data_IF_483050934167
#
_entry.id   IF_483050934167
#
_cell.length_a   1.000
_cell.length_b   1.000
_cell.length_c   1.000
_cell.angle_alpha   90.00
_cell.angle_beta   90.00
_cell.angle_gamma   90.00
#
_symmetry.space_group_name_H-M   'P 1'
#
loop_
_entity.id
_entity.type
_entity.pdbx_description
1 polymer ?
#
# COMPACT_ATOMS: atom_id res chain seq x y z
N UNK A 1 -7.52 22.56 15.72
CA UNK A 1 -6.74 23.13 14.05
C UNK A 1 -5.59 21.90 14.06
N UNK A 2 -5.55 20.52 13.74
CA UNK A 2 -5.13 19.38 13.55
C UNK A 2 -3.64 20.12 13.28
N UNK A 3 -2.38 19.18 13.54
CA UNK A 3 -1.20 19.41 13.44
C UNK A 3 -0.76 19.27 11.74
N UNK A 4 -1.63 18.80 11.38
CA UNK A 4 -1.39 18.50 10.05
C UNK A 4 -0.98 19.51 8.80
N UNK A 5 -1.42 20.80 9.44
CA UNK A 5 -1.13 22.31 8.92
C UNK A 5 0.37 22.90 9.70
N UNK A 6 1.20 22.36 9.93
CA UNK A 6 2.44 22.91 11.03
C UNK A 6 3.88 22.30 10.39
N UNK A 7 3.61 21.06 9.43
CA UNK A 7 4.94 20.25 8.53
C UNK A 7 5.42 21.20 7.38
N UNK A 8 4.31 21.96 6.55
CA UNK A 8 5.09 22.53 5.61
C UNK A 8 4.72 23.78 5.72
N UNK A 9 5.63 24.53 6.59
CA UNK A 9 6.00 25.87 6.69
C UNK A 9 7.48 26.12 7.50
N UNK A 10 8.39 25.74 6.26
CA UNK A 10 9.54 25.98 6.58
C UNK A 10 10.81 25.38 5.50
N UNK A 11 10.52 26.06 4.30
CA UNK A 11 12.03 26.67 3.53
C UNK A 11 11.57 27.52 2.19
N UNK A 12 11.08 28.36 2.70
CA UNK A 12 11.74 29.34 1.48
C UNK A 12 11.67 30.75 1.87
N UNK A 13 12.53 31.36 1.69
CA UNK A 13 13.30 32.76 2.46
C UNK A 13 14.56 32.81 1.28
N UNK A 14 14.82 33.41 0.46
CA UNK A 14 15.72 34.35 0.20
C UNK A 14 16.10 34.22 -1.81
N UNK A 15 15.39 35.22 -2.53
CA UNK A 15 16.37 36.39 -2.77
C UNK A 15 15.57 37.36 -3.89
N UNK A 16 15.78 38.29 -3.32
CA UNK A 16 14.83 39.55 -4.00
C UNK A 16 16.68 40.90 -4.32
N UNK A 17 16.67 41.00 -5.40
CA UNK A 17 17.67 41.96 -5.92
C UNK A 17 16.88 42.47 -7.18
N UNK A 18 16.18 43.38 -7.51
CA UNK A 18 16.39 44.71 -7.55
C UNK A 18 16.66 44.80 -8.69
N UNK A 19 16.74 45.84 -9.95
CA UNK A 19 17.28 46.30 -10.73
C UNK A 19 15.93 47.46 -11.93
N UNK A 20 15.84 48.49 -11.36
CA UNK A 20 15.76 49.47 -12.26
C UNK A 20 16.17 50.51 -13.09
N UNK A 21 15.94 50.73 -13.77
CA UNK A 21 16.58 51.61 -14.95
C UNK A 21 15.76 52.14 -16.11
N UNK A 22 14.98 53.39 -15.71
CA UNK A 22 14.22 54.02 -16.50
C UNK A 22 14.79 54.88 -17.93
N UNK A 23 14.44 55.05 -18.72
CA UNK A 23 14.95 55.68 -19.88
C UNK A 23 13.90 55.65 -21.12
N UNK A 24 13.27 57.59 -20.98
CA UNK A 24 12.32 58.24 -22.01
C UNK A 24 12.94 58.32 -23.11
N UNK A 25 12.40 58.77 -24.42
CA UNK A 25 12.72 60.01 -24.82
C UNK A 25 11.17 59.50 -26.49
N UNK A 26 10.71 60.56 -26.59
CA UNK A 26 9.72 61.20 -27.61
C UNK A 26 9.47 61.11 -28.95
N UNK A 27 8.24 60.81 -29.30
CA UNK A 27 7.91 61.85 -30.74
C UNK A 27 8.08 61.34 -31.78
N UNK A 28 6.94 60.96 -32.39
CA UNK A 28 6.72 61.08 -34.37
C UNK A 28 5.23 60.82 -34.07
N UNK A 29 4.15 61.59 -34.29
CA UNK A 29 3.05 61.24 -34.94
C UNK A 29 3.04 60.49 -36.73
N UNK A 30 1.47 59.58 -36.57
CA UNK A 30 0.71 59.75 -37.35
C UNK A 30 -0.15 58.80 -37.35
N UNK A 31 -1.44 59.00 -37.99
CA UNK A 31 -2.27 58.37 -38.07
C UNK A 31 -2.67 56.70 -38.76
N UNK A 32 -3.42 55.58 -38.71
CA UNK A 32 -4.01 54.81 -39.17
C UNK A 32 -4.50 54.20 -37.94
N UNK A 33 -5.46 53.86 -38.13
CA UNK A 33 -6.95 53.09 -37.79
C UNK A 33 -7.13 51.87 -38.21
N UNK A 34 -6.23 50.85 -37.04
CA UNK A 34 -6.70 49.55 -37.47
C UNK A 34 -7.72 48.63 -35.91
N UNK A 35 -8.22 48.80 -35.54
CA UNK A 35 -8.87 47.65 -34.39
C UNK A 35 -8.68 46.08 -34.31
N UNK A 36 -7.94 45.97 -33.92
CA UNK A 36 -7.42 44.64 -33.49
C UNK A 36 -8.22 44.26 -32.26
N UNK A 37 -8.88 43.24 -31.94
CA UNK A 37 -9.21 43.00 -30.36
C UNK A 37 -8.12 42.06 -29.90
N UNK A 38 -7.13 42.64 -28.82
CA UNK A 38 -7.02 41.45 -28.00
C UNK A 38 -7.39 40.74 -27.82
N UNK A 39 -7.29 39.49 -27.86
CA UNK A 39 -8.38 38.47 -27.13
C UNK A 39 -7.34 37.74 -26.10
N UNK A 40 -7.31 38.12 -25.12
CA UNK A 40 -6.84 37.11 -23.97
C UNK A 40 -7.36 36.12 -24.03
N UNK A 41 -6.75 35.08 -24.28
CA UNK A 41 -6.67 33.53 -24.56
C UNK A 41 -6.86 33.09 -23.33
N UNK A 42 -7.95 32.77 -22.49
CA UNK A 42 -8.25 32.03 -21.73
C UNK A 42 -8.37 30.62 -22.70
N UNK A 43 -7.29 29.73 -22.54
CA UNK A 43 -7.41 28.20 -22.82
C UNK A 43 -8.02 27.76 -22.03
N UNK A 44 -9.80 27.71 -22.18
CA UNK A 44 -10.67 26.59 -22.09
C UNK A 44 -10.27 25.62 -22.55
N UNK A 45 -9.62 24.63 -21.81
CA UNK A 45 -9.64 22.81 -22.44
C UNK A 45 -11.35 23.03 -22.63
N UNK A 46 -11.40 22.55 -23.98
CA UNK A 46 -12.51 21.95 -23.74
C UNK A 46 -13.02 20.59 -23.35
N UNK A 47 -13.76 20.56 -22.50
CA UNK A 47 -14.19 18.94 -21.58
C UNK A 47 -14.53 18.18 -22.66
N UNK A 48 -13.59 16.85 -22.65
CA UNK A 48 -13.70 15.46 -23.60
C UNK A 48 -15.67 15.20 -23.64
N UNK A 49 -16.18 15.70 -24.68
CA UNK A 49 -17.37 14.77 -24.51
C UNK A 49 -17.69 13.22 -24.80
N UNK A 50 -18.23 13.01 -23.62
CA UNK A 50 -18.01 11.45 -23.14
C UNK A 50 -20.00 11.03 -23.45
N UNK A 51 -20.71 11.74 -23.91
CA UNK A 51 -22.02 11.47 -24.27
C UNK A 51 -21.85 10.62 -24.58
N UNK A 52 -21.11 9.82 -25.49
CA UNK A 52 -21.12 8.62 -26.83
C UNK A 52 -21.08 7.56 -25.85
N UNK A 53 -20.21 7.25 -24.60
CA UNK A 53 -19.73 6.52 -24.18
C UNK A 53 -20.59 5.91 -23.22
N UNK A 54 -20.81 4.54 -23.47
CA UNK A 54 -21.76 3.46 -22.68
C UNK A 54 -21.11 2.44 -21.54
N UNK A 55 -19.52 2.10 -21.49
CA UNK A 55 -19.69 1.36 -21.09
C UNK A 55 -17.51 1.68 -20.76
N UNK A 56 -17.01 1.27 -19.51
CA UNK A 56 -15.78 1.50 -18.96
C UNK A 56 -15.83 -0.36 -18.70
N UNK A 57 -14.04 -0.11 -18.44
CA UNK A 57 -13.50 -1.24 -17.80
C UNK A 57 -12.42 -1.38 -16.50
N UNK A 58 -13.52 -1.84 -15.46
CA UNK A 58 -12.16 -1.71 -14.64
C UNK A 58 -11.78 -2.81 -14.23
N UNK A 59 -10.23 -3.03 -14.00
CA UNK A 59 -9.59 -4.69 -13.57
C UNK A 59 -8.78 -4.22 -12.34
N UNK A 60 -9.91 -4.92 -10.88
CA UNK A 60 -9.82 -4.43 -9.98
C UNK A 60 -8.19 -6.45 -9.46
N UNK A 61 -7.43 -4.92 -8.73
CA UNK A 61 -6.53 -5.76 -7.69
C UNK A 61 -7.33 -6.55 -6.51
N UNK A 62 -8.05 -6.26 -6.07
CA UNK A 62 -8.30 -6.55 -4.49
C UNK A 62 -9.26 -7.22 -4.61
N UNK A 63 -9.07 -8.57 -4.13
CA UNK A 63 -10.33 -9.81 -4.32
C UNK A 63 -11.15 -9.45 -3.07
N UNK A 64 -10.66 -9.10 -2.02
CA UNK A 64 -11.16 -9.19 -0.67
C UNK A 64 -12.88 -7.87 -0.71
N UNK A 65 -12.52 -6.89 -1.57
CA UNK A 65 -13.68 -6.31 -2.02
C UNK A 65 -14.41 -6.09 -3.30
N UNK A 66 -14.44 -7.17 -3.83
CA UNK A 66 -14.77 -7.06 -4.96
C UNK A 66 -16.49 -6.83 -5.00
N UNK A 67 -17.18 -7.68 -4.48
CA UNK A 67 -18.55 -7.54 -4.24
C UNK A 67 -19.09 -5.67 -4.08
N UNK A 68 -17.94 -4.92 -3.31
CA UNK A 68 -18.45 -3.72 -3.27
C UNK A 68 -18.13 -2.55 -3.96
N UNK A 69 -16.87 -3.39 -5.27
CA UNK A 69 -16.66 -2.46 -6.51
C UNK A 69 -17.82 -3.23 -7.21
N UNK A 70 -18.50 -3.92 -7.14
CA UNK A 70 -19.61 -4.08 -8.21
C UNK A 70 -20.77 -3.84 -7.82
N UNK A 71 -20.89 -3.15 -5.94
CA UNK A 71 -22.16 -2.55 -5.71
C UNK A 71 -21.90 -0.97 -6.20
N UNK A 72 -21.06 -0.22 -6.11
CA UNK A 72 -20.31 1.02 -6.57
C UNK A 72 -20.58 1.45 -8.05
N UNK A 73 -20.01 0.03 -9.13
CA UNK A 73 -20.63 0.13 -10.64
C UNK A 73 -21.87 0.54 -11.00
N UNK A 74 -22.57 -0.46 -9.71
CA UNK A 74 -24.30 -0.69 -10.31
C UNK A 74 -25.17 1.04 -9.72
N UNK A 75 -24.44 1.51 -8.51
CA UNK A 75 -24.50 2.53 -8.60
C UNK A 75 -24.71 3.75 -9.53
N UNK A 76 -23.09 3.78 -9.78
CA UNK A 76 -22.74 4.97 -10.60
C UNK A 76 -23.54 4.25 -12.03
N UNK A 77 -23.85 3.65 -12.58
CA UNK A 77 -24.59 3.06 -13.85
C UNK A 77 -25.94 3.82 -13.43
N UNK A 78 -26.61 3.38 -12.47
CA UNK A 78 -27.99 4.10 -12.37
C UNK A 78 -28.14 5.83 -12.18
N UNK A 79 -26.83 6.48 -11.46
CA UNK A 79 -27.16 7.65 -11.23
C UNK A 79 -26.73 8.31 -13.03
N UNK A 80 -25.68 7.51 -14.09
CA UNK A 80 -24.99 8.24 -15.03
C UNK A 80 -25.41 7.77 -16.49
N UNK A 81 -25.94 6.77 -16.03
CA UNK A 81 -26.20 5.55 -17.42
C UNK A 81 -25.09 5.02 -17.94
N UNK A 82 -24.05 5.22 -17.55
CA UNK A 82 -22.46 4.44 -17.69
C UNK A 82 -22.19 3.00 -17.16
N UNK A 83 -21.85 2.02 -17.76
CA UNK A 83 -21.64 1.05 -16.95
C UNK A 83 -20.58 0.72 -16.89
N UNK A 84 -19.96 0.04 -15.62
CA UNK A 84 -18.81 0.01 -15.28
C UNK A 84 -18.37 -1.90 -15.10
N UNK A 85 -17.81 -2.64 -15.97
CA UNK A 85 -17.87 -3.54 -15.78
C UNK A 85 -16.34 -3.62 -15.02
N UNK A 86 -16.61 -4.21 -13.52
CA UNK A 86 -15.61 -4.76 -13.30
C UNK A 86 -15.21 -6.56 -12.80
N UNK A 87 -14.14 -6.40 -13.08
CA UNK A 87 -13.42 -7.60 -13.35
C UNK A 87 -12.40 -7.83 -12.00
N UNK A 88 -12.31 -8.65 -11.04
CA UNK A 88 -11.27 -8.61 -9.85
C UNK A 88 -10.33 -10.38 -10.34
N UNK A 89 -9.49 -9.88 -10.64
CA UNK A 89 -7.98 -10.79 -10.09
C UNK A 89 -8.38 -11.35 -9.24
N UNK A 90 -7.72 -13.10 -9.09
CA UNK A 90 -7.42 -13.61 -7.76
C UNK A 90 -6.47 -13.04 -7.06
N UNK A 91 -6.00 -13.65 -5.91
CA UNK A 91 -4.90 -13.35 -4.95
C UNK A 91 -3.36 -14.08 -5.98
N UNK A 92 -2.72 -12.85 -5.68
CA UNK A 92 -1.83 -13.43 -6.52
C UNK A 92 -1.63 -13.37 -8.10
N UNK A 93 -2.33 -13.56 -8.77
CA UNK A 93 -2.22 -14.11 -10.14
C UNK A 93 -2.83 -12.41 -11.00
N UNK A 94 -2.67 -11.20 -9.94
CA UNK A 94 -3.12 -9.84 -11.14
C UNK A 94 -2.37 -9.86 -12.46
N UNK A 95 -0.95 -9.64 -12.35
CA UNK A 95 -0.27 -9.68 -13.18
C UNK A 95 -0.32 -10.39 -14.19
N UNK A 96 -0.46 -11.26 -14.37
CA UNK A 96 -0.70 -12.34 -15.39
C UNK A 96 -1.98 -12.23 -15.70
N UNK A 97 -3.26 -12.20 -15.20
CA UNK A 97 -4.41 -12.14 -16.07
C UNK A 97 -4.10 -10.52 -16.07
N UNK A 98 -3.99 -9.72 -15.86
CA UNK A 98 -4.12 -8.19 -16.83
C UNK A 98 -3.42 -8.16 -17.66
N UNK A 99 -2.13 -8.86 -17.72
CA UNK A 99 -1.40 -8.98 -19.61
C UNK A 99 -2.56 -9.85 -20.23
N UNK A 100 -3.41 -10.75 -19.98
CA UNK A 100 -4.71 -11.62 -20.72
C UNK A 100 -5.29 -10.45 -20.81
N UNK A 101 -5.87 -9.78 -20.09
CA UNK A 101 -6.64 -8.97 -20.36
C UNK A 101 -6.33 -7.31 -21.26
N UNK A 102 -5.19 -7.29 -21.24
CA UNK A 102 -4.75 -5.92 -22.18
C UNK A 102 -4.48 -6.75 -23.37
N UNK A 103 -4.79 -7.72 -23.67
CA UNK A 103 -4.50 -8.48 -25.12
C UNK A 103 -5.72 -8.60 -25.83
N UNK A 104 -6.94 -8.42 -25.32
CA UNK A 104 -8.40 -8.66 -25.78
C UNK A 104 -8.66 -7.41 -26.59
N UNK A 105 -9.94 -7.38 -27.03
CA UNK A 105 -10.34 -6.59 -28.02
C UNK A 105 -10.94 -5.42 -27.60
N UNK A 106 -11.23 -5.72 -26.17
CA UNK A 106 -11.81 -4.73 -25.33
C UNK A 106 -11.18 -5.06 -23.29
N UNK A 107 -9.98 -4.19 -23.64
CA UNK A 107 -8.49 -4.40 -23.00
C UNK A 107 -9.50 -3.53 -21.16
N UNK A 108 -8.93 -3.88 -20.36
CA UNK A 108 -9.58 -2.85 -19.54
C UNK A 108 -9.18 -1.19 -20.05
N UNK A 109 -10.07 -0.27 -19.22
CA UNK A 109 -9.85 1.55 -19.61
C UNK A 109 -9.39 1.93 -18.41
N UNK A 110 -9.72 1.35 -17.12
CA UNK A 110 -9.50 1.31 -15.56
C UNK A 110 -8.70 -0.02 -14.89
N UNK A 111 -6.93 0.04 -14.64
CA UNK A 111 -6.25 -0.58 -14.32
C UNK A 111 -5.30 -0.05 -12.89
N UNK A 112 -4.47 -0.94 -12.16
CA UNK A 112 -4.50 -0.78 -11.59
C UNK A 112 -2.70 -1.73 -11.54
N UNK A 113 -1.62 -0.38 -11.24
CA UNK A 113 -0.21 -0.55 -11.10
C UNK A 113 0.40 -0.79 -9.82
N UNK A 114 1.32 -1.70 -9.82
CA UNK A 114 2.44 -2.06 -8.26
C UNK A 114 3.13 -0.97 -8.35
N UNK A 115 3.04 0.67 -8.13
CA UNK A 115 4.16 1.46 -7.77
C UNK A 115 4.91 1.35 -8.93
N UNK A 116 5.54 2.04 -9.20
CA UNK A 116 7.19 2.33 -9.82
C UNK A 116 7.67 1.33 -10.68
N UNK A 117 7.68 0.07 -10.26
CA UNK A 117 7.87 -1.39 -10.86
C UNK A 117 6.53 -1.88 -11.64
N UNK A 118 5.65 -1.37 -11.23
CA UNK A 118 4.25 -2.20 -12.18
C UNK A 118 3.92 -0.80 -13.37
N UNK A 119 5.14 0.53 -13.39
CA UNK A 119 4.54 1.39 -14.32
C UNK A 119 5.73 0.75 -14.78
N UNK A 120 6.50 0.84 -14.70
CA UNK A 120 7.68 0.17 -15.74
C UNK A 120 7.44 -1.11 -16.80
N UNK A 121 6.73 -1.98 -16.25
CA UNK A 121 5.93 -3.03 -16.44
C UNK A 121 4.73 -2.73 -17.84
N UNK A 122 3.85 -1.24 -17.54
CA UNK A 122 2.86 -0.91 -17.92
C UNK A 122 2.55 0.49 -18.28
N UNK A 123 4.07 0.64 -18.75
CA UNK A 123 4.03 2.34 -19.17
C UNK A 123 3.39 2.84 -20.32
N UNK A 124 3.50 1.88 -21.19
CA UNK A 124 3.11 2.37 -22.98
C UNK A 124 1.44 2.00 -22.99
N UNK A 125 0.96 1.14 -22.16
CA UNK A 125 -0.65 1.71 -21.38
C UNK A 125 -1.12 2.89 -20.53
N UNK A 126 -0.15 3.53 -19.95
CA UNK A 126 -0.26 4.40 -18.42
C UNK A 126 -0.72 5.90 -19.71
N UNK A 127 -1.90 6.44 -19.16
CA UNK A 127 -2.37 8.08 -19.88
C UNK A 127 -1.63 8.98 -19.09
N UNK A 128 -0.52 9.82 -19.10
CA UNK A 128 -0.59 11.31 -18.50
C UNK A 128 -1.88 11.33 -18.05
N UNK A 129 -1.83 11.38 -16.10
CA UNK A 129 -2.43 12.03 -15.39
C UNK A 129 -2.56 13.23 -14.88
N UNK A 130 -1.28 14.15 -15.15
CA UNK A 130 -1.10 15.18 -14.43
C UNK A 130 -1.68 16.27 -14.57
N UNK A 131 -2.48 16.46 -15.40
CA UNK A 131 -3.49 17.54 -15.28
C UNK A 131 -5.08 17.30 -14.99
N UNK A 132 -5.28 15.58 -14.53
CA UNK A 132 -6.58 14.89 -14.16
C UNK A 132 -7.12 15.57 -12.69
N UNK A 133 -8.39 15.74 -12.81
CA UNK A 133 -9.05 16.17 -11.63
C UNK A 133 -8.63 15.27 -10.47
N UNK A 134 -8.81 13.92 -10.43
CA UNK A 134 -8.23 13.54 -9.88
C UNK A 134 -7.10 13.71 -9.39
N UNK A 135 -5.93 13.58 -9.29
CA UNK A 135 -4.87 14.20 -9.43
C UNK A 135 -4.52 15.27 -8.61
N UNK A 136 -5.45 16.59 -9.09
CA UNK A 136 -5.50 17.62 -8.51
C UNK A 136 -6.00 17.46 -7.03
N UNK A 137 -7.43 16.51 -6.99
CA UNK A 137 -7.54 16.04 -5.65
C UNK A 137 -6.56 15.81 -3.90
N UNK A 138 -4.90 15.10 -4.65
CA UNK A 138 -4.37 14.08 -4.30
C UNK A 138 -3.76 14.72 -3.40
N UNK A 139 -3.92 14.68 -1.77
CA UNK A 139 -3.11 15.28 -0.67
C UNK A 139 -2.05 15.35 -0.73
N UNK A 140 -0.83 14.97 -1.30
CA UNK A 140 0.33 14.85 -1.05
C UNK A 140 1.04 14.32 -2.04
N UNK A 141 1.23 15.08 -3.46
CA UNK A 141 1.70 14.63 -5.08
C UNK A 141 2.65 13.62 -4.78
N UNK A 142 3.86 13.65 -3.93
CA UNK A 142 4.79 12.87 -3.63
C UNK A 142 4.84 11.40 -3.85
N UNK A 143 2.93 11.03 -3.11
CA UNK A 143 3.05 9.45 -3.50
C UNK A 143 2.78 9.13 -4.79
N UNK A 144 2.68 9.94 -6.30
CA UNK A 144 1.89 9.50 -7.17
C UNK A 144 3.02 8.95 -8.10
N UNK A 145 2.60 8.03 -8.83
CA UNK A 145 4.10 7.23 -9.45
C UNK A 145 4.27 8.58 -10.95
N UNK A 146 5.09 8.60 -10.95
CA UNK A 146 5.83 9.78 -11.53
C UNK A 146 6.96 9.59 -12.72
N UNK A 147 7.17 10.26 -13.81
CA UNK A 147 8.04 9.31 -14.92
C UNK A 147 8.34 11.08 -15.46
N UNK A 148 9.22 11.50 -15.07
CA UNK A 148 10.08 13.07 -15.44
C UNK A 148 8.64 13.91 -14.78
N UNK A 149 8.01 14.80 -15.97
CA UNK A 149 6.89 15.79 -15.85
C UNK A 149 5.55 15.14 -15.74
N UNK A 150 5.37 13.99 -16.00
CA UNK A 150 3.93 13.14 -15.92
C UNK A 150 4.15 11.98 -15.11
N UNK A 151 2.61 11.92 -14.94
CA UNK A 151 1.66 11.13 -13.53
C UNK A 151 1.45 10.33 -14.37
N UNK A 152 1.70 8.99 -13.51
CA UNK A 152 0.71 7.66 -14.42
C UNK A 152 0.39 6.58 -13.52
N UNK A 153 0.27 7.16 -12.13
CA UNK A 153 -0.16 6.46 -11.06
C UNK A 153 -1.13 6.99 -10.29
N UNK A 154 -2.21 7.52 -9.54
CA UNK A 154 -2.83 8.22 -8.44
C UNK A 154 -3.03 7.08 -7.60
N UNK A 155 -2.25 7.47 -6.42
CA UNK A 155 -2.84 6.79 -4.90
C UNK A 155 -4.21 6.53 -4.45
N UNK A 156 -5.25 6.02 -4.21
CA UNK A 156 -6.36 5.75 -3.83
C UNK A 156 -6.59 5.52 -2.72
N UNK A 157 -5.41 4.89 -1.93
CA UNK A 157 -5.96 4.14 -0.53
C UNK A 157 -4.27 4.36 0.48
N UNK A 158 -4.37 4.88 1.45
CA UNK A 158 -3.19 4.79 2.21
C UNK A 158 -3.77 3.39 3.12
N UNK A 159 -2.24 2.53 3.66
CA UNK A 159 -2.78 1.05 4.11
C UNK A 159 -1.50 0.89 5.15
N UNK A 160 -1.72 0.13 6.46
CA UNK A 160 -1.05 -0.36 7.38
C UNK A 160 -1.15 -1.53 7.33
N UNK A 161 0.36 -2.31 8.03
CA UNK A 161 0.39 -3.46 7.84
C UNK A 161 1.42 -3.41 9.62
N UNK A 162 1.14 -4.68 10.09
CA UNK A 162 2.12 -5.27 11.54
C UNK A 162 1.66 -6.50 11.97
N UNK A 163 2.04 -6.35 13.00
CA UNK A 163 1.47 -7.79 13.87
C UNK A 163 -0.40 -7.32 14.16
N UNK A 164 -1.07 -7.69 13.57
CA UNK A 164 -2.63 -7.66 14.33
C UNK A 164 -2.68 -9.06 15.00
N UNK A 165 -2.79 -8.40 16.47
CA UNK A 165 -3.39 -9.17 17.63
C UNK A 165 -4.87 -9.72 17.82
N UNK A 166 -5.41 -9.99 19.33
CA UNK A 166 -6.17 -10.33 19.82
C UNK A 166 -6.00 -9.99 20.87
N UNK A 167 -6.46 -8.49 21.22
CA UNK A 167 -6.61 -8.25 22.76
C UNK A 167 -7.05 -9.66 24.30
N UNK A 168 -7.89 -10.05 23.43
CA UNK A 168 -8.68 -11.03 24.33
C UNK A 168 -7.74 -11.94 25.14
N UNK A 169 -7.03 -12.59 24.05
CA UNK A 169 -5.78 -13.30 23.92
C UNK A 169 -5.00 -13.04 24.70
N UNK A 170 -4.34 -11.84 24.31
CA UNK A 170 -3.01 -10.92 25.08
C UNK A 170 -3.30 -10.62 26.37
N UNK A 171 -4.75 -9.88 26.85
CA UNK A 171 -5.35 -9.94 28.26
C UNK A 171 -5.26 -11.42 28.97
N UNK A 172 -5.57 -12.14 28.52
CA UNK A 172 -5.52 -13.77 29.27
C UNK A 172 -3.92 -14.24 29.42
N UNK A 173 -3.26 -13.72 28.47
CA UNK A 173 -1.92 -14.43 29.02
C UNK A 173 -1.25 -13.40 29.93
N UNK A 174 -1.65 -11.94 29.62
CA UNK A 174 -0.83 -11.69 30.69
C UNK A 174 -1.30 -11.70 32.40
N UNK A 175 -2.46 -12.37 32.58
CA UNK A 175 -3.20 -12.78 33.43
C UNK A 175 -2.93 -13.80 34.08
N UNK A 176 -1.79 -14.81 33.64
CA UNK A 176 -0.85 -15.87 33.75
C UNK A 176 0.25 -15.94 34.77
N UNK A 177 0.02 -16.45 36.07
CA UNK A 177 1.42 -16.59 35.88
C UNK A 177 2.77 -16.88 35.83
N UNK A 178 3.83 -15.92 35.80
CA UNK A 178 4.76 -15.80 35.49
C UNK A 178 5.17 -15.31 34.02
N UNK A 179 3.88 -14.53 33.69
CA UNK A 179 3.55 -13.88 32.33
C UNK A 179 5.25 -13.06 32.26
N UNK A 180 5.54 -12.77 30.55
CA UNK A 180 6.94 -12.36 30.56
C UNK A 180 6.69 -10.67 30.46
N UNK A 181 5.61 -10.35 30.15
CA UNK A 181 4.71 -8.43 30.31
C UNK A 181 3.70 -8.81 30.89
N UNK A 182 3.31 -7.46 31.29
CA UNK A 182 2.05 -7.18 32.23
C UNK A 182 1.25 -6.12 31.47
N UNK A 183 1.52 -5.81 29.73
CA UNK A 183 0.67 -5.45 29.23
C UNK A 183 1.72 -5.21 27.47
N UNK A 184 0.35 -4.89 26.66
CA UNK A 184 1.61 -4.86 25.10
C UNK A 184 2.04 -3.33 25.43
N UNK A 185 2.08 -2.80 25.99
CA UNK A 185 2.98 -1.40 25.99
C UNK A 185 4.24 -1.95 26.50
N UNK A 186 4.52 -2.96 27.22
CA UNK A 186 6.13 -3.79 27.48
C UNK A 186 6.96 -4.00 26.36
N UNK A 187 5.83 -4.46 25.26
CA UNK A 187 6.15 -5.34 24.05
C UNK A 187 6.87 -3.91 22.78
N UNK A 188 7.81 -3.68 23.28
CA UNK A 188 8.64 -2.29 22.30
C UNK A 188 9.49 -3.03 21.57
N UNK A 189 9.50 -4.12 21.54
CA UNK A 189 10.91 -4.40 20.74
C UNK A 189 11.25 -6.27 20.27
N UNK A 190 11.62 -6.56 19.65
CA UNK A 190 12.22 -8.14 19.51
C UNK A 190 12.28 -8.74 20.61
N UNK A 191 13.48 -8.58 21.36
CA UNK A 191 13.77 -8.86 22.10
C UNK A 191 12.51 -9.72 23.39
N UNK A 192 11.67 -8.73 23.92
CA UNK A 192 11.11 -8.83 24.39
C UNK A 192 9.40 -9.60 23.89
N UNK A 193 9.13 -8.82 22.39
CA UNK A 193 8.33 -10.01 21.61
C UNK A 193 8.72 -11.51 21.68
N UNK A 194 10.10 -11.82 21.33
CA UNK A 194 10.28 -13.08 21.33
C UNK A 194 9.91 -14.11 22.83
N UNK A 195 10.70 -13.79 23.88
CA UNK A 195 10.20 -14.12 25.12
C UNK A 195 8.87 -14.13 26.13
N UNK A 196 8.23 -13.17 24.94
CA UNK A 196 6.45 -13.31 25.14
C UNK A 196 6.10 -14.21 24.30
N UNK A 197 6.04 -14.61 22.93
CA UNK A 197 6.03 -15.73 22.44
C UNK A 197 6.17 -16.86 22.79
N UNK A 198 7.81 -17.02 23.06
CA UNK A 198 7.82 -18.50 23.46
C UNK A 198 7.50 -18.84 25.05
N UNK A 199 7.74 -17.92 25.47
CA UNK A 199 6.29 -18.12 26.83
C UNK A 199 4.98 -18.28 26.52
N UNK A 200 4.05 -17.88 25.97
CA UNK A 200 3.03 -17.91 25.62
C UNK A 200 2.72 -19.40 24.48
N UNK A 201 4.17 -19.81 23.17
CA UNK A 201 4.02 -21.26 23.23
C UNK A 201 3.87 -22.72 23.98
N UNK A 202 4.60 -22.40 25.40
CA UNK A 202 4.76 -22.81 26.46
C UNK A 202 3.60 -23.23 27.38
N UNK A 203 2.50 -21.77 27.15
CA UNK A 203 1.41 -21.80 27.95
C UNK A 203 -0.08 -22.22 26.77
N UNK A 204 0.37 -22.74 25.20
CA UNK A 204 -0.55 -22.70 24.62
C UNK A 204 -1.75 -23.20 25.09
N UNK A 205 -1.87 -24.26 25.36
CA UNK A 205 -2.93 -25.04 26.14
C UNK A 205 -3.66 -24.55 27.16
N UNK A 206 -3.27 -23.91 28.07
CA UNK A 206 -4.08 -23.13 28.72
C UNK A 206 -4.60 -21.56 28.12
N UNK A 207 -3.81 -21.02 27.48
CA UNK A 207 -4.90 -20.32 26.64
C UNK A 207 -5.80 -20.31 25.44
N UNK A 208 -5.70 -21.69 25.34
CA UNK A 208 -6.85 -22.42 24.35
C UNK A 208 -6.98 -21.63 22.62
N UNK A 209 -5.31 -21.95 22.33
CA UNK A 209 -4.86 -21.83 21.13
C UNK A 209 -3.83 -22.65 20.35
N UNK A 210 -4.25 -23.01 19.26
CA UNK A 210 -3.27 -23.55 18.88
C UNK A 210 -1.62 -23.42 18.21
N UNK A 211 -1.69 -21.98 18.29
CA UNK A 211 0.06 -21.62 18.06
C UNK A 211 -0.48 -19.72 18.40
N UNK A 212 0.82 -19.53 18.57
CA UNK A 212 0.90 -17.89 18.96
C UNK A 212 0.81 -17.26 17.57
N UNK A 213 1.00 -17.71 16.58
CA UNK A 213 1.00 -16.87 15.35
C UNK A 213 0.41 -17.92 14.00
N UNK A 214 -0.93 -17.22 13.79
CA UNK A 214 -1.46 -17.85 12.55
C UNK A 214 -0.32 -18.50 11.47
N UNK A 215 -1.00 -19.44 10.57
CA UNK A 215 0.07 -20.49 9.79
C UNK A 215 0.80 -19.11 8.72
N UNK A 216 2.14 -19.67 8.46
CA UNK A 216 2.78 -18.49 7.91
C UNK A 216 2.56 -18.93 6.46
N UNK A 217 1.16 -18.20 5.69
CA UNK A 217 1.07 -18.41 4.13
C UNK A 217 2.50 -18.82 3.34
N UNK A 218 3.28 -19.87 3.05
CA UNK A 218 4.57 -19.83 1.94
C UNK A 218 3.66 -20.79 0.75
N UNK A 219 2.37 -21.16 0.70
CA UNK A 219 1.97 -21.33 -0.55
C UNK A 219 2.32 -20.31 -1.73
N UNK A 220 3.04 -20.47 -2.63
CA UNK A 220 3.06 -19.89 -4.36
C UNK A 220 1.92 -18.94 -4.29
N UNK A 221 2.23 -17.63 -4.29
CA UNK A 221 0.89 -16.91 -4.64
C UNK A 221 0.79 -16.01 -3.54
N UNK A 222 0.67 -16.91 -2.52
CA UNK A 222 -0.02 -16.46 -1.13
C UNK A 222 1.40 -16.22 -0.06
N UNK A 223 2.63 -16.30 -0.61
CA UNK A 223 3.67 -15.89 0.21
C UNK A 223 3.87 -14.39 0.25
N UNK A 224 3.13 -13.43 -0.38
CA UNK A 224 3.97 -11.82 -0.34
C UNK A 224 4.34 -11.02 0.73
N UNK A 225 3.34 -11.85 1.79
CA UNK A 225 3.64 -11.04 3.28
C UNK A 225 4.63 -11.15 3.71
N UNK A 226 5.76 -12.17 3.20
CA UNK A 226 7.17 -12.54 3.73
C UNK A 226 8.61 -12.34 2.70
N UNK A 227 7.85 -12.26 1.17
CA UNK A 227 8.72 -11.90 0.72
C UNK A 227 8.70 -10.44 0.05
N UNK A 228 7.56 -9.59 0.50
CA UNK A 228 7.47 -8.17 0.71
C UNK A 228 7.34 -7.47 1.43
N UNK A 229 6.30 -7.95 2.41
CA UNK A 229 5.48 -7.17 3.42
C UNK A 229 7.33 -7.34 4.62
N UNK A 230 7.08 -8.08 4.89
CA UNK A 230 8.71 -8.51 5.87
C UNK A 230 9.82 -8.17 5.22
N UNK A 231 9.94 -8.26 3.89
CA UNK A 231 11.19 -8.09 3.31
C UNK A 231 11.41 -6.01 3.37
N UNK A 232 10.33 -5.43 3.32
CA UNK A 232 10.02 -4.51 3.90
C UNK A 232 10.77 -3.88 4.92
N UNK A 233 11.42 -4.48 6.37
CA UNK A 233 12.51 -4.20 7.05
C UNK A 233 13.49 -3.68 6.53
N UNK A 234 14.22 -4.91 6.19
CA UNK A 234 15.37 -4.78 6.10
C UNK A 234 16.14 -3.95 4.94
N UNK A 235 15.02 -4.05 3.98
CA UNK A 235 14.83 -2.82 3.10
C UNK A 235 15.22 -1.61 3.23
N UNK A 236 13.74 -1.26 4.19
CA UNK A 236 13.99 0.05 4.82
C UNK A 236 15.38 0.83 6.06
N UNK A 237 15.41 0.00 7.00
CA UNK A 237 16.46 0.18 7.34
C UNK A 237 17.95 0.14 6.72
N UNK A 238 18.03 -0.58 5.61
CA UNK A 238 19.22 -0.58 4.70
C UNK A 238 19.20 0.76 3.53
N UNK A 239 18.03 1.14 3.08
CA UNK A 239 18.07 2.12 2.29
C UNK A 239 17.73 3.41 2.62
N UNK A 240 17.25 3.35 4.01
CA UNK A 240 17.18 4.90 5.00
C UNK A 240 18.24 5.64 5.32
N UNK A 241 19.20 6.00 4.77
CA UNK A 241 20.40 6.74 4.89
C UNK A 241 20.29 8.44 5.27
N UNK A 242 19.39 8.51 5.58
CA UNK A 242 18.79 10.03 6.08
C UNK A 242 19.42 11.24 5.20
N UNK A 243 19.61 10.49 3.93
CA UNK A 243 19.59 11.29 2.45
C UNK A 243 18.82 10.47 1.60
N UNK A 244 17.88 11.61 0.96
CA UNK A 244 16.67 11.25 -0.41
C UNK A 244 15.42 10.82 0.54
N UNK A 245 14.86 10.17 -0.58
CA UNK A 245 13.37 9.16 -0.28
C UNK A 245 14.19 7.72 -0.06
N UNK A 246 13.88 7.16 0.67
CA UNK A 246 14.00 5.87 0.93
C UNK A 246 13.44 4.92 0.14
N UNK A 247 12.36 5.72 -0.45
CA UNK A 247 11.52 4.56 -1.86
C UNK A 247 12.58 4.23 -3.25
N UNK A 248 12.81 5.62 -3.33
CA UNK A 248 13.94 6.26 -4.45
C UNK A 248 15.41 5.60 -4.09
N UNK A 249 15.95 5.87 -3.09
CA UNK A 249 17.29 5.01 -2.61
C UNK A 249 17.32 3.51 -3.12
N UNK A 250 15.91 2.86 -2.88
CA UNK A 250 15.88 1.46 -2.68
C UNK A 250 15.50 0.82 -4.30
N UNK A 251 14.56 1.42 -5.16
CA UNK A 251 14.35 1.71 -6.62
C UNK A 251 16.22 1.80 -7.55
N UNK A 252 16.90 2.90 -7.12
CA UNK A 252 18.39 3.30 -7.78
C UNK A 252 19.07 2.07 -7.44
N UNK A 253 18.84 1.36 -6.27
CA UNK A 253 19.54 0.41 -5.61
C UNK A 253 20.40 -0.53 -6.57
N UNK A 254 21.68 -0.94 -7.14
CA UNK A 254 22.13 -1.81 -7.90
C UNK A 254 22.67 -2.73 -7.52
N UNK A 255 22.52 -3.02 -5.98
CA UNK A 255 23.14 -4.11 -5.33
C UNK A 255 22.09 -3.95 -3.90
N UNK A 256 21.93 -5.22 -3.56
CA UNK A 256 21.95 -5.40 -1.99
C UNK A 256 22.74 -5.85 -1.35
N UNK A 257 22.77 -5.33 -0.47
CA UNK A 257 24.07 -5.76 0.54
C UNK A 257 22.84 -7.08 1.47
N UNK A 258 22.28 -6.55 2.07
CA UNK A 258 21.44 -7.65 2.58
C UNK A 258 21.69 -7.73 3.79
N UNK A 259 21.97 -6.55 5.11
CA UNK A 259 23.04 -6.07 5.90
C UNK A 259 21.58 -6.32 7.14
N UNK A 260 20.54 -6.34 6.87
CA UNK A 260 19.66 -6.62 8.16
C UNK A 260 19.30 -8.17 8.10
N UNK A 261 19.99 -8.60 6.99
CA UNK A 261 19.36 -10.71 6.98
C UNK A 261 18.99 -11.24 8.13
N UNK A 262 19.84 -10.87 9.32
CA UNK A 262 19.59 -12.09 10.51
C UNK A 262 18.64 -11.15 11.12
N UNK A 263 18.50 -10.05 11.06
CA UNK A 263 17.08 -9.66 11.83
C UNK A 263 15.81 -9.58 11.04
N UNK A 264 15.81 -10.14 9.81
CA UNK A 264 14.64 -10.85 9.32
C UNK A 264 14.19 -12.32 9.53
N UNK A 265 15.64 -13.06 9.37
CA UNK A 265 15.46 -14.42 9.98
C UNK A 265 14.97 -14.58 11.48
N UNK A 266 15.18 -13.79 12.85
CA UNK A 266 15.32 -13.68 13.80
C UNK A 266 13.47 -13.77 13.89
N UNK A 267 12.71 -12.62 12.95
CA UNK A 267 11.32 -12.65 12.83
C UNK A 267 10.69 -13.39 12.33
N UNK A 268 11.26 -13.88 11.21
CA UNK A 268 10.12 -15.13 10.57
C UNK A 268 10.71 -16.34 11.06
N UNK A 269 11.64 -16.79 11.92
CA UNK A 269 11.78 -17.77 12.61
C UNK A 269 11.04 -17.79 13.42
N UNK A 270 10.60 -16.70 14.42
CA UNK A 270 9.83 -16.90 15.85
C UNK A 270 8.25 -16.89 14.83
N UNK A 271 8.16 -16.29 13.69
CA UNK A 271 6.62 -16.39 13.09
C UNK A 271 6.38 -18.15 13.09
N UNK A 272 7.32 -18.59 12.01
CA UNK A 272 7.63 -20.35 11.87
C UNK A 272 7.41 -21.04 12.94
N UNK A 273 8.17 -21.00 13.71
CA UNK A 273 8.77 -21.55 14.98
C UNK A 273 7.39 -22.24 16.36
N UNK A 274 6.35 -20.87 16.15
CA UNK A 274 5.38 -20.69 16.73
C UNK A 274 4.06 -20.40 16.03
N UNK A 275 4.23 -20.89 14.87
CA UNK A 275 2.62 -21.18 13.92
C UNK A 275 1.65 -22.39 14.84
N UNK A 276 0.42 -22.04 14.52
CA UNK A 276 -0.43 -23.20 14.19
C UNK A 276 -0.41 -24.38 13.52
N UNK A 277 0.54 -24.16 12.63
CA UNK A 277 0.81 -24.99 11.49
C UNK A 277 2.66 -25.35 11.69
N UNK A 278 2.88 -26.61 11.53
CA UNK A 278 3.96 -27.63 11.54
C UNK A 278 4.77 -26.68 10.38
N UNK A 279 5.84 -26.51 10.34
CA UNK A 279 6.90 -25.96 9.53
C UNK A 279 6.70 -26.71 8.05
N UNK A 280 6.99 -27.90 7.89
CA UNK A 280 6.74 -28.54 6.23
C UNK A 280 5.48 -28.83 6.06
N UNK A 281 4.45 -28.40 6.73
CA UNK A 281 3.22 -27.86 5.95
C UNK A 281 2.99 -26.83 5.46
N UNK A 282 3.79 -25.58 6.13
CA UNK A 282 3.69 -24.01 5.72
C UNK A 282 3.85 -24.14 3.83
N UNK A 283 3.95 -24.95 2.93
CA UNK A 283 3.77 -24.48 1.70
C UNK A 283 2.27 -24.76 1.20
N UNK A 284 1.54 -25.56 1.94
CA UNK A 284 0.42 -25.71 1.65
C UNK A 284 -0.84 -24.70 2.40
N UNK A 285 -0.17 -23.52 2.79
CA UNK A 285 -1.20 -22.52 3.85
C UNK A 285 -1.20 -21.32 2.74
N UNK A 286 -2.48 -20.94 2.39
CA UNK A 286 -3.16 -20.00 1.70
C UNK A 286 -2.95 -18.68 2.53
N UNK A 287 -2.87 -17.74 2.63
CA UNK A 287 -3.37 -16.41 3.01
C UNK A 287 -4.55 -16.46 3.58
N UNK A 288 -5.73 -16.97 3.24
CA UNK A 288 -7.16 -17.12 3.91
C UNK A 288 -7.20 -18.54 4.86
N UNK A 289 -6.12 -19.26 4.52
CA UNK A 289 -6.17 -20.55 5.67
C UNK A 289 -5.87 -19.32 6.86
N UNK A 290 -4.77 -18.78 6.78
CA UNK A 290 -4.12 -17.82 8.34
C UNK A 290 -5.39 -17.21 8.61
N UNK A 291 -6.17 -16.10 7.79
CA UNK A 291 -6.90 -15.37 8.21
C UNK A 291 -8.04 -16.23 9.12
N UNK A 292 -8.38 -17.34 8.45
CA UNK A 292 -9.65 -18.44 8.88
C UNK A 292 -9.37 -18.51 10.33
N UNK A 293 -7.97 -18.92 10.43
CA UNK A 293 -6.89 -19.56 12.05
C UNK A 293 -7.33 -18.08 12.84
N UNK A 294 -6.93 -17.67 12.60
CA UNK A 294 -6.82 -15.74 13.28
C UNK A 294 -8.61 -15.55 13.74
N UNK A 295 -9.44 -15.63 12.91
CA UNK A 295 -10.35 -15.01 13.04
C UNK A 295 -11.39 -16.07 13.45
N UNK A 296 -11.10 -17.39 13.93
CA UNK A 296 -11.34 -18.13 14.49
C UNK A 296 -11.10 -18.14 16.29
N UNK A 297 -10.24 -17.46 16.39
CA UNK A 297 -9.37 -17.52 17.51
C UNK A 297 -8.49 -18.52 18.38
N UNK A 298 -8.13 -19.08 17.01
CA UNK A 298 -7.22 -20.04 16.89
C UNK A 298 -5.46 -19.50 17.36
N UNK A 299 -5.04 -18.70 16.93
CA UNK A 299 -3.95 -18.09 17.25
C UNK A 299 -4.22 -16.74 18.03
N UNK A 300 -2.84 -15.70 18.75
CA UNK A 300 -3.25 -14.86 19.36
C UNK A 300 -2.86 -13.56 18.13
N UNK A 301 -1.75 -13.86 17.14
CA UNK A 301 -1.18 -12.77 16.20
C UNK A 301 -1.35 -13.71 14.98
N UNK A 302 -0.96 -12.43 13.76
CA UNK A 302 -1.06 -12.59 12.63
C UNK A 302 -0.50 -11.14 12.19
N UNK A 303 0.57 -11.55 11.08
CA UNK A 303 1.05 -10.63 10.37
C UNK A 303 0.18 -10.03 9.03
N UNK A 304 -0.68 -9.02 9.03
CA UNK A 304 -1.44 -8.41 7.96
C UNK A 304 -1.25 -7.13 7.95
N UNK A 305 -2.40 -6.66 7.11
CA UNK A 305 -2.87 -5.38 6.83
C UNK A 305 -4.32 -4.83 7.34
N UNK A 306 -4.34 -3.34 7.31
CA UNK A 306 -5.57 -3.29 7.69
C UNK A 306 -6.98 -3.92 6.33
N UNK A 307 -7.03 -3.92 5.24
CA UNK A 307 -7.22 -4.89 4.65
C UNK A 307 -7.99 -6.10 5.07
N UNK A 308 -7.54 -6.80 5.99
CA UNK A 308 -8.06 -7.96 6.66
C UNK A 308 -8.79 -8.30 7.44
N UNK A 309 -9.66 -6.69 7.92
CA UNK A 309 -10.56 -6.29 8.47
C UNK A 309 -11.94 -7.76 7.79
N UNK A 310 -12.18 -7.24 6.83
CA UNK A 310 -13.26 -7.99 6.14
C UNK A 310 -13.36 -10.05 6.15
N UNK A 311 -11.96 -9.86 6.14
CA UNK A 311 -11.95 -12.09 6.58
C UNK A 311 -12.14 -12.18 8.32
N UNK A 312 -11.39 -11.23 9.38
CA UNK A 312 -11.65 -11.40 10.52
C UNK A 312 -13.04 -11.07 10.89
N UNK A 313 -14.18 -10.24 10.85
CA UNK A 313 -15.44 -10.21 10.72
C UNK A 313 -15.67 -11.53 9.99
N UNK A 314 -15.91 -12.04 9.37
CA UNK A 314 -16.63 -12.97 8.94
C UNK A 314 -16.89 -14.38 9.30
N UNK A 315 -15.40 -14.64 10.49
CA UNK A 315 -15.26 -15.31 11.28
C UNK A 315 -15.98 -15.64 12.92
N UNK A 316 -16.57 -14.26 13.17
CA UNK A 316 -17.38 -13.94 14.01
C UNK A 316 -17.16 -13.86 15.65
N UNK A 317 -15.65 -14.38 15.91
CA UNK A 317 -14.94 -14.98 17.21
C UNK A 317 -14.06 -13.65 17.82
N UNK A 318 -13.68 -12.84 16.80
CA UNK A 318 -12.57 -11.98 17.33
C UNK A 318 -13.51 -10.77 17.12
N UNK A 319 -13.98 -10.33 18.04
CA UNK A 319 -14.79 -8.34 18.34
C UNK A 319 -13.73 -7.81 18.18
N UNK A 320 -14.32 -6.87 17.25
CA UNK A 320 -14.16 -5.66 16.72
C UNK A 320 -13.23 -4.52 17.76
N UNK A 321 -13.57 -4.81 19.16
CA UNK A 321 -12.72 -4.09 20.16
C UNK A 321 -11.31 -4.60 20.55
N UNK A 322 -11.15 -6.07 19.76
CA UNK A 322 -9.95 -6.90 20.42
C UNK A 322 -9.06 -6.92 19.30
N UNK A 323 -9.33 -6.21 18.46
CA UNK A 323 -8.25 -6.10 17.06
C UNK A 323 -7.52 -4.99 17.07
N UNK A 324 -6.02 -5.22 17.26
CA UNK A 324 -5.55 -4.14 17.42
C UNK A 324 -3.91 -4.46 16.78
N UNK A 325 -3.42 -3.54 16.82
CA UNK A 325 -1.94 -3.33 15.92
C UNK A 325 -0.34 -3.38 16.82
N UNK A 326 0.35 -4.77 16.44
CA UNK A 326 1.57 -4.47 17.53
C UNK A 326 2.61 -4.21 15.96
N UNK A 327 3.81 -3.13 15.97
CA UNK A 327 5.12 -3.32 14.94
C UNK A 327 5.61 -4.56 14.76
N UNK A 328 6.47 -4.44 13.57
CA UNK A 328 7.17 -5.59 13.35
C UNK A 328 8.23 -5.43 13.73
N UNK A 329 8.86 -5.88 15.12
CA UNK A 329 9.91 -5.73 15.31
C UNK A 329 10.90 -7.08 14.86
N UNK A 330 12.57 -6.55 14.79
CA UNK A 330 13.34 -7.40 13.89
C UNK A 330 14.70 -7.22 15.16
N UNK A 331 14.94 -6.52 16.22
CA UNK A 331 15.92 -6.49 16.61
C UNK A 331 16.86 -5.40 16.14
N UNK A 332 16.52 -4.47 15.51
CA UNK A 332 16.90 -3.19 15.14
C UNK A 332 17.37 -2.39 16.51
N UNK A 333 18.06 -1.10 16.23
CA UNK A 333 18.90 -1.00 17.39
C UNK A 333 17.87 0.78 17.12
N UNK A 334 17.22 1.12 18.36
CA UNK A 334 15.83 2.02 17.94
C UNK A 334 14.86 1.66 18.09
N UNK A 335 14.03 0.27 17.73
CA UNK A 335 13.05 -0.13 17.14
C UNK A 335 11.94 0.40 17.84
N UNK A 336 11.91 0.71 19.17
CA UNK A 336 11.22 0.85 20.53
C UNK A 336 10.52 1.98 20.02
N UNK A 337 11.20 2.99 19.14
CA UNK A 337 9.95 4.11 18.73
C UNK A 337 9.14 3.85 17.03
N UNK A 338 9.40 2.83 17.09
CA UNK A 338 9.16 2.01 15.42
C UNK A 338 7.86 1.74 15.52
N UNK A 339 6.95 2.78 14.57
CA UNK A 339 6.19 2.87 14.39
C UNK A 339 5.18 1.59 13.31
N UNK A 340 4.03 1.32 12.73
CA UNK A 340 3.43 0.14 11.37
C UNK A 340 4.23 0.97 10.63
N UNK A 341 4.40 -0.27 9.16
CA UNK A 341 4.64 0.19 7.88
C UNK A 341 3.60 0.56 7.54
N UNK A 342 3.80 1.92 6.84
CA UNK A 342 2.58 2.54 6.46
C UNK A 342 2.69 3.40 4.77
N UNK A 343 1.86 2.83 3.71
CA UNK A 343 2.41 3.43 2.41
C UNK A 343 1.19 3.27 1.54
N UNK A 344 1.32 3.70 0.47
CA UNK A 344 0.92 2.67 -0.69
C UNK A 344 1.27 1.70 -1.69
N UNK A 345 0.48 0.87 -2.13
CA UNK A 345 1.37 0.19 -3.16
C UNK A 345 0.69 0.11 -4.53
N UNK A 346 -0.87 0.26 -4.36
CA UNK A 346 -1.71 0.56 -5.79
C UNK A 346 -1.58 1.64 -6.52
N UNK A 347 -1.81 1.81 -7.59
CA UNK A 347 -2.48 3.22 -7.99
C UNK A 347 -3.28 3.03 -8.95
N UNK A 348 -4.20 3.95 -9.36
CA UNK A 348 -5.04 4.16 -10.93
C UNK A 348 -4.13 4.70 -11.79
N UNK A 349 -4.67 3.38 -13.11
CA UNK A 349 -3.52 3.96 -14.27
C UNK A 349 -5.20 4.10 -15.31
N UNK A 350 -4.99 4.94 -16.02
CA UNK A 350 -6.06 4.76 -17.18
C UNK A 350 -4.78 4.26 -18.34
N UNK A 351 -6.03 3.31 -18.89
CA UNK A 351 -5.35 2.63 -20.19
C UNK A 351 -5.01 3.86 -21.51
N UNK A 352 -4.19 4.17 -21.97
CA UNK A 352 -3.88 5.22 -22.94
C UNK A 352 -4.19 4.69 -24.63
N UNK A 353 -4.59 3.44 -24.65
CA UNK A 353 -4.71 2.79 -25.47
C UNK A 353 -6.07 3.00 -25.77
N UNK A 354 -6.70 3.49 -25.22
CA UNK A 354 -8.48 3.45 -25.83
C UNK A 354 -8.94 4.98 -26.04
N UNK A 355 -9.87 4.76 -26.64
CA UNK A 355 -10.29 6.24 -27.08
C UNK A 355 -10.23 7.24 -25.95
N UNK A 356 -10.41 8.75 -26.28
CA UNK A 356 -10.27 9.95 -25.33
C UNK A 356 -11.16 9.97 -24.55
N UNK A 357 -12.36 9.65 -25.33
CA UNK A 357 -13.93 10.01 -24.40
C UNK A 357 -13.83 8.89 -23.38
N UNK A 358 -13.45 7.47 -23.86
CA UNK A 358 -13.43 6.11 -22.74
C UNK A 358 -12.26 6.59 -21.49
N UNK A 359 -11.57 7.00 -21.98
CA UNK A 359 -10.09 7.70 -20.86
C UNK A 359 -10.98 8.64 -20.33
N UNK A 360 -11.60 9.60 -20.44
CA UNK A 360 -12.39 10.35 -19.77
C UNK A 360 -13.45 9.83 -19.12
N UNK A 361 -13.95 9.44 -19.60
CA UNK A 361 -15.63 8.43 -18.77
C UNK A 361 -15.08 7.87 -17.46
N UNK A 362 -13.67 7.08 -17.62
CA UNK A 362 -12.76 6.39 -16.53
C UNK A 362 -12.37 7.33 -15.51
N UNK A 363 -12.32 8.22 -15.81
CA UNK A 363 -11.31 9.20 -15.02
C UNK A 363 -12.69 9.79 -14.14
N UNK A 364 -14.12 10.56 -15.03
CA UNK A 364 -15.44 10.75 -14.31
C UNK A 364 -15.70 10.04 -13.76
N UNK A 365 -15.63 8.68 -13.23
CA UNK A 365 -16.10 7.88 -12.90
C UNK A 365 -14.77 7.24 -11.36
N UNK A 366 -13.43 7.79 -11.71
CA UNK A 366 -12.56 7.91 -11.08
C UNK A 366 -13.22 8.69 -9.77
N UNK A 367 -13.36 10.13 -10.01
CA UNK A 367 -13.61 11.14 -9.77
C UNK A 367 -14.64 11.63 -9.05
N UNK A 368 -15.84 10.54 -9.56
CA UNK A 368 -17.16 10.24 -8.74
C UNK A 368 -17.21 9.71 -7.37
N UNK A 369 -16.13 8.54 -8.05
CA UNK A 369 -16.27 7.93 -6.22
C UNK A 369 -15.59 8.48 -5.32
N UNK A 370 -15.00 9.41 -5.32
CA UNK A 370 -13.85 9.98 -4.14
C UNK A 370 -14.12 11.37 -4.10
N UNK A 371 -15.50 12.00 -4.75
CA UNK A 371 -15.98 13.36 -4.65
C UNK A 371 -17.67 13.54 -3.97
N UNK A 372 -18.21 12.38 -4.83
CA UNK A 372 -20.14 12.10 -5.05
C UNK A 372 -19.68 11.72 -3.06
N UNK A 373 -21.23 12.18 -2.71
CA UNK A 373 -21.87 11.38 -1.49
C UNK A 373 -21.71 10.63 -1.02
N UNK A 374 -22.17 9.35 -2.43
CA UNK A 374 -22.35 8.07 -2.11
C UNK A 374 -20.61 7.51 -2.49
N UNK A 375 -19.91 7.66 -3.20
CA UNK A 375 -18.65 7.17 -3.53
C UNK A 375 -17.90 7.41 -2.23
N UNK A 376 -17.96 8.65 -1.67
CA UNK A 376 -16.80 8.86 -0.52
C UNK A 376 -17.49 8.18 0.77
N UNK A 377 -18.30 7.64 0.94
CA UNK A 377 -19.35 6.82 2.07
C UNK A 377 -19.09 5.51 1.61
N UNK A 378 -19.12 5.25 0.33
CA UNK A 378 -18.51 3.72 0.32
C UNK A 378 -17.06 3.42 -0.05
N UNK A 379 -16.02 4.50 -0.48
CA UNK A 379 -14.89 4.44 0.12
C UNK A 379 -14.48 4.34 1.12
N UNK A 380 -15.13 4.71 2.58
CA UNK A 380 -14.43 4.85 3.74
C UNK A 380 -15.77 3.86 4.57
N UNK A 381 -16.60 3.52 4.42
CA UNK A 381 -17.26 2.11 5.11
C UNK A 381 -17.15 1.23 4.27
N UNK A 382 -17.52 1.20 3.15
CA UNK A 382 -17.88 -0.60 2.17
C UNK A 382 -16.11 -1.01 1.78
N UNK A 383 -14.95 -0.11 1.45
CA UNK A 383 -13.52 -0.10 1.03
C UNK A 383 -13.01 -0.42 2.07
N UNK A 384 -13.17 0.94 3.29
CA UNK A 384 -12.46 0.47 4.35
C UNK A 384 -10.92 1.34 3.74
N UNK A 385 -11.01 2.63 3.17
CA UNK A 385 -10.14 3.20 2.83
C UNK A 385 -9.66 4.68 3.30
N UNK A 386 -8.77 4.50 4.30
CA UNK A 386 -7.86 5.73 4.11
C UNK A 386 -7.51 6.53 2.73
N UNK A 387 -8.43 7.23 2.54
CA UNK A 387 -8.35 8.03 1.04
C UNK A 387 -7.25 9.06 0.99
N UNK A 388 -6.42 9.22 0.23
CA UNK A 388 -5.24 10.14 0.13
C UNK A 388 -5.90 11.69 -0.69
N UNK A 389 -7.03 12.00 -0.61
CA UNK A 389 -7.62 13.06 -1.51
C UNK A 389 -7.99 14.09 -0.55
N UNK A 390 -7.91 15.75 -0.94
CA UNK A 390 -8.33 16.69 -0.34
C UNK A 390 -9.84 16.36 -0.13
N UNK A 391 -10.63 16.16 -0.93
CA UNK A 391 -12.22 16.07 -0.82
C UNK A 391 -13.08 15.53 0.61
N UNK A 392 -12.14 14.54 1.36
CA UNK A 392 -12.87 14.02 2.10
C UNK A 392 -12.49 15.03 3.45
N UNK A 393 -13.23 14.81 4.25
CA UNK A 393 -12.91 16.30 5.60
C UNK A 393 -12.67 14.94 6.79
N UNK A 394 -12.38 15.70 7.57
CA UNK A 394 -11.50 15.12 9.17
C UNK A 394 -12.55 13.76 9.67
N UNK A 395 -14.04 14.15 9.58
CA UNK A 395 -14.94 13.37 10.06
C UNK A 395 -15.27 11.97 9.10
N UNK A 396 -15.10 12.07 7.56
CA UNK A 396 -14.83 11.30 6.64
C UNK A 396 -13.74 10.04 6.68
N UNK A 397 -13.66 9.18 7.74
CA UNK A 397 -12.65 8.57 8.09
C UNK A 397 -13.42 6.64 8.21
N UNK A 398 -12.06 5.71 7.87
CA UNK A 398 -12.69 4.43 7.88
C UNK A 398 -13.61 4.17 9.31
N UNK A 399 -14.72 3.38 9.23
CA UNK A 399 -14.56 3.32 10.83
C UNK A 399 -14.78 1.79 11.27
N UNK A 400 -13.99 0.81 10.39
CA UNK A 400 -13.54 -0.55 10.54
C UNK A 400 -12.26 -0.21 11.72
N UNK A 401 -12.19 -1.36 12.12
CA UNK A 401 -10.93 -1.37 13.81
C UNK A 401 -9.42 -1.18 13.23
N UNK A 402 -9.23 -1.89 12.08
CA UNK A 402 -7.59 -1.74 11.50
C UNK A 402 -7.63 -0.96 11.21
N UNK A 403 -8.09 0.21 10.31
CA UNK A 403 -7.78 1.19 9.76
C UNK A 403 -7.94 2.45 10.68
N UNK A 404 -8.66 2.08 11.88
CA UNK A 404 -8.84 3.30 12.79
C UNK A 404 -7.79 3.16 13.92
N UNK A 405 -7.19 1.85 13.49
CA UNK A 405 -5.75 1.66 14.59
C UNK A 405 -4.24 2.04 13.42
N UNK A 406 -4.57 1.81 12.45
CA UNK A 406 -3.32 2.86 11.27
C UNK A 406 -3.61 4.00 11.85
N UNK A 407 -4.59 4.87 11.50
CA UNK A 407 -4.65 6.06 11.76
C UNK A 407 -4.53 6.53 13.20
N UNK A 408 -4.83 5.82 14.05
CA UNK A 408 -4.11 5.90 15.64
C UNK A 408 -2.59 5.83 15.72
N UNK A 409 -2.20 4.90 15.11
CA UNK A 409 -0.15 4.98 15.01
C UNK A 409 0.04 6.15 13.77
N UNK A 410 -0.79 6.30 12.90
CA UNK A 410 0.03 7.73 12.36
C UNK A 410 0.03 8.77 12.88
N UNK A 411 -0.62 9.04 13.57
CA UNK A 411 -0.47 10.35 14.31
C UNK A 411 -0.01 10.09 16.38
N UNK A 412 0.46 8.65 16.40
CA UNK A 412 0.76 8.64 17.56
C UNK A 412 2.31 9.13 17.87
N UNK A 413 2.43 10.46 18.68
CA UNK A 413 3.74 11.13 19.25
C UNK A 413 4.67 10.27 19.86
N UNK A 414 5.72 10.37 18.85
CA UNK A 414 7.35 9.77 19.23
C UNK A 414 7.51 8.39 18.15
N UNK A 415 6.71 8.41 17.54
CA UNK A 415 6.42 7.11 16.68
C UNK A 415 6.68 7.29 15.18
N UNK A 416 7.67 6.73 14.92
CA UNK A 416 7.63 6.79 13.13
C UNK A 416 7.54 5.95 12.38
N UNK A 417 6.50 6.09 11.14
CA UNK A 417 5.84 5.22 10.30
C UNK A 417 7.22 4.63 9.74
N UNK A 418 7.29 3.04 9.10
CA UNK A 418 7.96 2.57 8.27
C UNK A 418 7.65 2.86 7.31
N UNK A 419 8.29 3.54 5.74
CA UNK A 419 7.78 3.09 4.34
C UNK A 419 7.57 2.06 4.22
N UNK A 420 7.07 2.25 2.91
CA UNK A 420 6.67 0.69 2.02
C UNK A 420 7.99 0.39 0.77
N UNK A 421 9.29 0.53 1.57
CA UNK A 421 10.37 0.45 0.51
C UNK A 421 10.29 -0.79 -0.64
N UNK A 422 9.66 -1.96 -0.18
CA UNK A 422 9.69 -3.06 -1.07
C UNK A 422 8.67 -2.66 -2.15
N UNK A 423 8.62 -1.40 -2.67
CA UNK A 423 7.97 -1.29 -3.92
C UNK A 423 9.14 -0.78 -4.89
N UNK A 424 10.03 -0.96 -3.73
CA UNK A 424 12.00 -0.56 -4.94
C UNK A 424 12.06 -2.18 -5.45
N UNK A 425 11.95 -2.98 -5.04
CA UNK A 425 11.82 -4.33 -5.08
C UNK A 425 12.12 -4.21 -6.50
N UNK A 426 13.28 -5.08 -7.48
CA UNK A 426 13.82 -5.21 -9.17
C UNK A 426 12.49 -5.64 -9.29
N UNK A 427 11.41 -6.96 -9.55
CA UNK A 427 10.34 -7.18 -10.09
C UNK A 427 9.68 -8.44 -9.58
N UNK A 428 8.62 -8.64 -10.00
CA UNK A 428 7.77 -9.95 -9.20
C UNK A 428 8.57 -10.93 -9.21
N UNK A 429 9.72 -11.33 -10.37
CA UNK A 429 10.77 -12.48 -10.48
C UNK A 429 11.41 -13.29 -9.21
N UNK A 430 11.88 -11.56 -8.89
CA UNK A 430 12.81 -11.62 -7.78
C UNK A 430 12.28 -12.02 -6.31
N UNK A 431 10.74 -11.37 -6.53
CA UNK A 431 9.87 -11.85 -5.38
C UNK A 431 9.71 -13.45 -4.86
N UNK A 432 9.23 -13.82 -6.47
CA UNK A 432 9.03 -15.17 -6.41
C UNK A 432 10.36 -15.75 -6.31
N UNK A 433 10.92 -15.54 -6.72
CA UNK A 433 12.37 -16.92 -6.49
C UNK A 433 12.71 -16.81 -4.62
N UNK A 434 12.97 -15.17 -3.95
CA UNK A 434 12.92 -15.03 -2.77
C UNK A 434 11.80 -16.14 -1.61
N UNK A 435 10.37 -16.24 -2.04
CA UNK A 435 9.59 -16.77 -1.39
C UNK A 435 9.87 -18.10 -1.75
N UNK A 436 10.02 -18.81 -2.59
CA UNK A 436 10.31 -20.03 -3.02
C UNK A 436 11.59 -20.22 -2.11
N UNK A 437 12.81 -19.67 -1.89
CA UNK A 437 14.00 -19.87 -1.40
C UNK A 437 13.71 -19.42 0.17
N UNK A 438 12.69 -18.94 0.82
CA UNK A 438 11.96 -18.81 2.02
C UNK A 438 11.15 -20.19 2.38
N UNK A 439 10.26 -20.99 1.55
CA UNK A 439 9.77 -22.45 1.83
C UNK A 439 11.25 -23.39 1.78
N UNK A 440 11.98 -23.18 1.05
CA UNK A 440 13.05 -24.44 0.79
C UNK A 440 13.66 -24.34 2.59
N UNK A 441 14.24 -23.24 2.64
CA UNK A 441 14.81 -22.64 4.05
C UNK A 441 14.09 -23.47 4.95
N UNK A 442 12.75 -22.96 5.28
CA UNK A 442 11.65 -23.99 6.62
C UNK A 442 11.47 -25.16 6.71
N UNK A 443 11.54 -25.89 5.09
CA UNK A 443 11.61 -27.54 4.68
C UNK A 443 12.55 -27.98 5.05
N UNK A 444 13.98 -26.85 5.98
CA UNK A 444 15.57 -28.13 5.62
C UNK A 444 16.25 -28.24 4.59
N UNK A 445 15.56 -27.56 2.91
CA UNK A 445 16.42 -28.40 2.19
C UNK A 445 17.24 -26.53 1.70
N UNK A 446 17.64 -25.83 2.02
CA UNK A 446 18.22 -24.88 1.87
C UNK A 446 18.77 -24.22 3.70
N UNK A 447 19.96 -23.80 3.36
CA UNK A 447 21.05 -22.76 4.63
C UNK A 447 20.57 -21.19 4.61
N UNK A 448 20.00 -20.60 5.48
CA UNK A 448 19.71 -19.25 5.56
C UNK A 448 20.86 -18.39 4.17
N UNK A 449 22.76 -18.84 4.85
CA UNK A 449 23.52 -18.18 4.36
C UNK A 449 23.16 -18.56 2.60
N UNK A 450 22.63 -19.46 2.08
CA UNK A 450 22.33 -20.09 0.49
C UNK A 450 21.20 -18.53 0.30
N UNK A 451 20.02 -18.64 0.80
CA UNK A 451 18.91 -18.03 0.64
C UNK A 451 19.55 -16.53 0.76
N UNK A 452 20.31 -15.94 1.40
CA UNK A 452 20.70 -14.51 1.37
C UNK A 452 21.29 -14.01 0.15
N UNK A 453 22.57 -15.50 -0.24
CA UNK A 453 23.21 -15.10 -1.50
C UNK A 453 22.43 -14.82 -2.81
N UNK A 454 21.42 -15.28 -2.60
CA UNK A 454 20.41 -15.78 -3.82
C UNK A 454 19.56 -14.57 -4.17
N UNK A 455 19.30 -14.37 -3.09
CA UNK A 455 18.50 -12.98 -2.67
C UNK A 455 19.42 -11.94 -3.69
N UNK A 456 20.84 -11.87 -3.37
CA UNK A 456 21.74 -10.59 -3.77
C UNK A 456 22.27 -10.70 -4.89
N UNK A 457 22.19 -12.02 -5.21
CA UNK A 457 22.61 -12.45 -6.54
C UNK A 457 21.63 -11.99 -7.37
N UNK A 458 20.64 -12.30 -7.27
CA UNK A 458 18.92 -12.05 -8.09
C UNK A 458 18.96 -10.60 -8.46
N UNK A 459 19.18 -9.97 -7.02
CA UNK A 459 18.93 -8.67 -7.52
C UNK A 459 20.06 -7.93 -8.18
N UNK A 460 21.20 -8.31 -7.63
CA UNK A 460 22.32 -7.34 -8.87
C UNK A 460 22.26 -8.19 -10.10
N UNK A 461 21.71 -9.14 -10.58
CA UNK A 461 21.28 -9.34 -11.93
C UNK A 461 20.17 -8.41 -12.37
N UNK A 462 18.97 -8.21 -11.81
CA UNK A 462 17.80 -8.11 -12.08
C UNK A 462 17.65 -6.40 -12.42
N UNK A 463 18.55 -5.74 -12.07
CA UNK A 463 19.02 -4.51 -12.05
C UNK A 463 20.19 -4.28 -12.70
N UNK A 464 20.76 -4.79 -13.61
CA UNK A 464 21.65 -4.84 -14.26
C UNK A 464 21.42 -5.35 -15.70
N UNK A 465 20.44 -6.01 -16.01
CA UNK A 465 19.65 -6.47 -16.73
C UNK A 465 18.72 -5.29 -17.76
#
# INVERSE_FOLDING_TARGET
MSKFKKVLASTLAGVLAVGALAGCSESGNNNGNSTTPTTSGTTQTSKVDTSGVKSIYFFNFKPEISQKYEAIAAKYKEETGIEVRVQTAASGEYEKQLTSEMGKSDPPTIFQINGPVGYQNWKDYCADLKDSELYNLVSDKSMAVKDGDGVYGIPYVVEGYGIIYNNAIMTKYFATEGAKAASMDEINNYAKLAEVVEDMTAKKADLGIDGVFASTSLKSGDDWRWQTHLMNMPLYYEFNTGTGDVITNCLEAKELEFKYADNYKNIFDLYTNNSTTEKNLLGGKSVADSMAEFAAGKCAMVQNGNWAWGDIQKGGVVKEEDVKYLPIYTGVDGEETQGLCIGTENYFAINSQVDEAVQQASMDFLVWLFTSDYGKKAVVNDLGFVAPFTSFNDDEKPTDPLAKEVLAWMEKDGFTSVKWSFAGIPSEKWKNDFGASLLEYVQGQKEWTAVVADAKTSWTSERNA
#
